data_IF_524097276423
#
_entry.id   IF_524097276423
#
_cell.length_a   1.000
_cell.length_b   1.000
_cell.length_c   1.000
_cell.angle_alpha   90.00
_cell.angle_beta   90.00
_cell.angle_gamma   90.00
#
_symmetry.space_group_name_H-M   'P 1'
#
loop_
_entity.id
_entity.type
_entity.pdbx_description
1 polymer ?
#
# COMPACT_ATOMS: atom_id res chain seq x y z
N UNK A 1 1.64 0.84 28.22
CA UNK A 1 0.88 1.05 27.07
C UNK A 1 -0.46 -0.54 26.72
N UNK A 2 -1.64 0.42 26.99
CA UNK A 2 -2.49 -0.26 26.78
C UNK A 2 -2.45 -1.55 25.46
N UNK A 3 -2.59 -2.83 25.70
CA UNK A 3 -2.50 -3.68 24.83
C UNK A 3 -2.96 -3.73 23.11
N UNK A 4 -4.48 -2.80 23.34
CA UNK A 4 -5.07 -2.28 22.12
C UNK A 4 -3.89 -1.56 21.33
N UNK A 5 -3.59 -0.63 21.66
CA UNK A 5 -2.34 0.10 21.26
C UNK A 5 -1.23 -0.56 20.48
N UNK A 6 -0.81 -1.69 21.36
CA UNK A 6 0.25 -2.54 20.78
C UNK A 6 -0.51 -3.25 19.49
N UNK A 7 -1.72 -4.14 19.75
CA UNK A 7 -2.45 -4.89 18.57
C UNK A 7 -2.20 -3.80 17.30
N UNK A 8 -3.01 -2.72 17.54
CA UNK A 8 -3.11 -1.77 16.53
C UNK A 8 -1.93 -1.03 15.89
N UNK A 9 -0.83 -1.22 16.30
CA UNK A 9 0.18 -0.56 15.49
C UNK A 9 0.57 -1.97 14.56
N UNK A 10 0.71 -3.15 14.99
CA UNK A 10 1.65 -4.57 14.42
C UNK A 10 0.11 -4.54 13.44
N UNK A 11 -1.43 -4.48 13.39
CA UNK A 11 -2.03 -4.40 12.83
C UNK A 11 -1.93 -3.62 11.30
N UNK A 12 -1.58 -2.11 11.61
CA UNK A 12 -1.25 -1.20 11.12
C UNK A 12 -0.32 -1.42 10.02
N UNK A 13 1.22 -2.35 10.89
CA UNK A 13 2.31 -2.82 9.93
C UNK A 13 1.83 -4.04 9.42
N UNK A 14 1.56 -4.85 9.75
CA UNK A 14 1.22 -5.64 8.83
C UNK A 14 0.18 -5.43 7.25
N UNK A 15 -0.47 -4.73 7.79
CA UNK A 15 -1.07 -4.23 6.25
C UNK A 15 -0.38 -3.60 5.68
N UNK A 16 0.85 -2.36 6.16
CA UNK A 16 1.64 -2.20 5.05
C UNK A 16 2.92 -2.70 4.78
N UNK A 17 2.84 -4.32 5.39
CA UNK A 17 3.59 -4.95 4.81
C UNK A 17 3.30 -6.12 3.82
N UNK A 18 2.14 -6.40 4.26
CA UNK A 18 1.08 -7.12 2.92
C UNK A 18 1.34 -6.05 1.47
N UNK A 19 0.78 -5.29 1.43
CA UNK A 19 0.90 -4.32 0.61
C UNK A 19 1.69 -3.16 0.25
N UNK A 20 2.73 -3.70 0.72
CA UNK A 20 4.10 -2.87 0.12
C UNK A 20 4.29 -2.66 -1.45
N UNK A 21 4.23 -3.50 -2.09
CA UNK A 21 4.40 -3.95 -3.56
C UNK A 21 3.29 -2.59 -4.14
N UNK A 22 2.28 -3.11 -3.53
CA UNK A 22 0.90 -2.05 -4.62
C UNK A 22 1.52 -0.46 -3.69
N UNK A 23 1.75 -0.41 -2.61
CA UNK A 23 2.09 0.98 -2.46
C UNK A 23 3.14 2.00 -2.98
N UNK A 24 4.31 1.06 -3.56
CA UNK A 24 5.62 1.38 -4.57
C UNK A 24 4.76 1.35 -5.85
N UNK A 25 4.16 0.53 -6.49
CA UNK A 25 3.33 0.91 -7.84
C UNK A 25 2.60 2.06 -7.78
N UNK A 26 1.96 2.41 -6.88
CA UNK A 26 1.22 3.90 -6.49
C UNK A 26 1.65 4.87 -6.80
N UNK A 27 2.93 4.99 -5.85
CA UNK A 27 3.92 6.34 -5.23
C UNK A 27 4.57 6.14 -6.98
N UNK A 28 5.37 5.29 -7.42
CA UNK A 28 5.64 5.25 -9.21
C UNK A 28 5.02 5.85 -9.85
N UNK A 29 3.69 5.58 -10.06
CA UNK A 29 2.79 5.65 -11.51
C UNK A 29 2.43 6.95 -10.76
N UNK A 30 2.16 7.26 -9.66
CA UNK A 30 2.11 9.24 -9.19
C UNK A 30 3.30 9.74 -9.82
N UNK A 31 4.49 9.57 -9.00
CA UNK A 31 6.12 10.54 -9.39
C UNK A 31 6.29 10.32 -11.35
N UNK A 32 5.09 9.58 -11.86
CA UNK A 32 5.58 9.58 -13.17
C UNK A 32 4.20 10.28 -13.77
N UNK A 33 3.74 11.08 -13.00
CA UNK A 33 2.21 11.73 -13.49
C UNK A 33 1.42 10.95 -14.19
N UNK A 34 1.15 9.66 -14.40
CA UNK A 34 -0.05 8.39 -15.14
C UNK A 34 -1.31 8.95 -14.39
N UNK A 35 -2.29 8.69 -15.69
CA UNK A 35 -3.23 8.56 -15.66
C UNK A 35 -3.88 7.56 -14.23
N UNK A 36 -5.34 8.08 -13.56
CA UNK A 36 -5.72 7.65 -12.66
C UNK A 36 -6.36 5.84 -12.87
N UNK A 37 -6.51 5.65 -14.22
CA UNK A 37 -6.57 4.73 -14.36
C UNK A 37 -5.41 3.02 -14.66
N UNK A 38 -3.80 3.99 -15.44
CA UNK A 38 -2.80 3.78 -15.27
C UNK A 38 -2.38 3.26 -13.54
N UNK A 39 -2.96 4.48 -12.49
CA UNK A 39 -2.72 3.71 -11.25
C UNK A 39 -3.11 3.07 -10.86
N UNK A 40 -4.30 2.55 -11.33
CA UNK A 40 -5.36 1.68 -10.99
C UNK A 40 -4.64 0.16 -10.83
N UNK A 41 -4.72 -0.04 -12.15
CA UNK A 41 -4.06 -0.99 -12.82
C UNK A 41 -2.75 -1.47 -12.24
N UNK A 42 -1.97 -0.34 -11.97
CA UNK A 42 -0.13 -0.95 -11.65
C UNK A 42 -0.39 -1.50 -9.98
N UNK A 43 -1.66 -0.79 -9.62
CA UNK A 43 -2.09 -1.48 -7.58
C UNK A 43 -2.44 -3.08 -8.16
N UNK A 44 -3.40 -3.26 -8.92
CA UNK A 44 -4.27 -4.58 -9.27
C UNK A 44 -2.69 -5.70 -10.10
N UNK A 45 -1.90 -5.04 -10.87
CA UNK A 45 -1.09 -5.90 -10.75
C UNK A 45 0.30 -6.42 -9.76
N UNK A 46 0.56 -5.06 -8.76
CA UNK A 46 1.25 -5.77 -8.02
C UNK A 46 0.50 -6.28 -6.79
N UNK A 47 -1.00 -6.52 -6.90
CA UNK A 47 -1.41 -7.25 -5.88
C UNK A 47 -1.95 -9.09 -6.22
N UNK A 48 -1.56 -9.07 -7.42
CA UNK A 48 -1.45 -10.60 -8.01
C UNK A 48 -0.05 -10.94 -7.40
#
# INVERSE_FOLDING_TARGET
>A
MSNRARWSVQQSYNLLKRHRAAHRAVFKSLEAGRSLGTVIRSIEEAMM
#
